data_IF_437085447103
#
_entry.id   IF_437085447103
#
_cell.length_a   1.000
_cell.length_b   1.000
_cell.length_c   1.000
_cell.angle_alpha   90.00
_cell.angle_beta   90.00
_cell.angle_gamma   90.00
#
_symmetry.space_group_name_H-M   'P 1'
#
loop_
_entity.id
_entity.type
_entity.pdbx_description
1 polymer ?
#
# COMPACT_ATOMS: atom_id res chain seq x y z
N UNK A 1 10.23 9.17 85.84
CA UNK A 1 10.95 10.20 85.18
C UNK A 1 10.31 10.81 84.81
N UNK A 2 10.31 12.45 84.82
CA UNK A 2 9.96 13.54 84.59
C UNK A 2 10.82 13.31 83.65
N UNK A 3 9.77 14.18 82.16
CA UNK A 3 10.04 14.41 80.67
C UNK A 3 10.80 16.40 81.14
N UNK A 4 11.97 15.80 80.95
CA UNK A 4 12.55 17.58 81.12
C UNK A 4 12.72 18.29 79.59
N UNK A 5 11.46 18.96 79.57
CA UNK A 5 11.42 19.79 78.73
C UNK A 5 12.18 21.00 78.27
N UNK A 6 13.08 20.78 76.98
CA UNK A 6 14.06 21.55 76.70
C UNK A 6 13.82 23.11 76.74
N UNK A 7 14.59 23.80 77.28
CA UNK A 7 13.95 25.19 77.34
C UNK A 7 13.79 26.09 75.90
N UNK A 8 12.88 26.72 76.05
CA UNK A 8 12.66 27.33 74.46
C UNK A 8 13.59 28.40 74.62
N UNK A 9 13.90 28.76 72.99
CA UNK A 9 15.23 29.34 72.97
C UNK A 9 14.47 31.18 72.98
N UNK A 10 15.14 32.11 73.05
CA UNK A 10 14.76 33.50 73.95
C UNK A 10 13.72 34.08 72.52
N UNK A 11 12.87 34.69 72.77
CA UNK A 11 12.11 35.28 71.10
C UNK A 11 13.02 36.39 70.72
N UNK A 12 13.60 36.29 69.15
CA UNK A 12 14.47 36.87 68.54
C UNK A 12 16.03 36.48 68.19
N UNK A 13 16.48 35.60 68.92
CA UNK A 13 17.10 34.37 68.21
C UNK A 13 16.90 33.83 66.83
N UNK A 14 18.17 33.37 65.98
CA UNK A 14 17.93 33.47 64.74
C UNK A 14 18.16 31.76 65.04
N UNK A 15 17.00 30.94 64.48
CA UNK A 15 16.84 29.28 64.40
C UNK A 15 18.68 28.83 64.26
N UNK A 16 19.23 27.92 65.36
CA UNK A 16 20.64 27.56 65.05
C UNK A 16 20.49 27.03 63.64
N UNK A 17 21.72 26.85 63.12
CA UNK A 17 21.87 26.00 61.76
C UNK A 17 21.51 25.04 61.60
N UNK A 18 21.06 24.06 60.38
CA UNK A 18 20.99 22.84 60.72
C UNK A 18 21.97 22.01 60.66
N UNK A 19 21.46 21.07 61.90
CA UNK A 19 22.88 20.07 62.09
C UNK A 19 23.06 19.36 61.05
N UNK A 20 24.22 18.41 61.36
CA UNK A 20 24.91 17.79 60.21
C UNK A 20 24.07 16.66 59.78
N UNK A 21 23.13 16.05 60.83
CA UNK A 21 22.55 15.15 60.39
C UNK A 21 21.09 15.31 59.43
N UNK A 22 20.77 16.72 59.74
CA UNK A 22 19.75 17.21 59.14
C UNK A 22 20.41 17.93 57.92
N UNK A 23 21.42 18.05 57.15
CA UNK A 23 21.61 18.50 56.25
C UNK A 23 22.10 17.50 55.25
N UNK A 24 22.42 15.96 56.03
CA UNK A 24 22.29 14.87 54.79
C UNK A 24 21.46 13.69 54.85
N UNK A 25 20.75 14.52 55.96
CA UNK A 25 19.04 14.09 55.39
C UNK A 25 18.20 14.99 54.54
N UNK A 26 18.24 16.00 54.54
CA UNK A 26 17.37 16.74 53.57
C UNK A 26 18.49 16.53 51.86
N UNK A 27 19.61 16.15 51.99
CA UNK A 27 20.47 15.50 50.64
C UNK A 27 19.91 14.40 50.00
N UNK A 28 19.72 13.34 50.93
CA UNK A 28 19.38 12.16 50.43
C UNK A 28 18.03 12.02 49.75
N UNK A 29 17.24 13.03 50.75
CA UNK A 29 15.61 12.77 50.68
C UNK A 29 15.40 14.16 48.99
N UNK A 30 16.23 14.80 48.72
CA UNK A 30 16.08 15.36 47.38
C UNK A 30 16.72 14.22 46.38
N UNK A 31 17.43 13.55 46.64
CA UNK A 31 17.49 12.61 45.70
C UNK A 31 16.92 11.79 45.58
N UNK A 32 16.14 10.80 46.66
CA UNK A 32 14.72 10.44 46.89
C UNK A 32 13.77 10.62 45.44
N UNK A 33 13.38 11.81 46.06
CA UNK A 33 12.40 12.90 45.20
C UNK A 33 13.01 12.69 43.82
N UNK A 34 14.07 12.85 43.61
CA UNK A 34 14.64 12.94 41.99
C UNK A 34 14.52 12.06 41.25
N UNK A 35 15.05 10.79 42.04
CA UNK A 35 14.87 9.54 41.28
C UNK A 35 13.37 9.29 40.98
N UNK A 36 12.38 9.13 41.96
CA UNK A 36 11.01 8.99 42.04
C UNK A 36 10.57 9.61 40.55
N UNK A 37 10.91 11.37 40.34
CA UNK A 37 10.22 12.10 39.39
C UNK A 37 11.07 11.45 38.33
N UNK A 38 12.01 11.17 38.23
CA UNK A 38 12.63 10.34 36.57
C UNK A 38 12.38 8.96 36.49
N UNK A 39 11.85 8.20 37.07
CA UNK A 39 11.53 7.30 37.00
C UNK A 39 9.89 7.39 36.20
N UNK A 40 9.30 8.55 36.88
CA UNK A 40 7.55 8.14 36.44
C UNK A 40 7.58 8.82 34.90
N UNK A 41 8.84 9.65 34.62
CA UNK A 41 8.94 10.43 33.22
C UNK A 41 9.21 9.16 31.95
N UNK A 42 10.05 8.35 32.90
CA UNK A 42 10.77 7.06 32.10
C UNK A 42 9.34 6.33 32.02
N UNK A 43 8.86 5.73 32.91
CA UNK A 43 7.45 4.74 32.62
C UNK A 43 6.60 5.76 31.71
N UNK A 44 6.56 6.86 31.79
CA UNK A 44 5.48 7.72 30.58
C UNK A 44 5.76 7.72 29.54
N UNK A 45 6.88 8.07 29.08
CA UNK A 45 7.97 8.14 28.07
C UNK A 45 7.77 6.79 27.12
N UNK A 46 7.69 5.39 28.10
CA UNK A 46 7.77 4.12 27.27
C UNK A 46 6.38 3.49 26.91
N UNK A 47 5.54 4.03 27.64
CA UNK A 47 3.92 3.71 27.39
C UNK A 47 3.77 4.81 25.85
N UNK A 48 4.22 5.28 25.44
CA UNK A 48 3.74 6.50 24.34
C UNK A 48 4.75 5.80 23.10
N UNK A 49 5.94 5.49 23.46
CA UNK A 49 6.98 4.82 22.65
C UNK A 49 6.13 2.98 22.12
N UNK A 50 5.62 2.61 22.82
CA UNK A 50 5.21 1.33 22.73
C UNK A 50 3.71 0.81 21.87
N UNK A 51 2.99 2.73 22.08
CA UNK A 51 1.82 2.64 21.33
C UNK A 51 2.06 2.91 20.08
N UNK A 52 2.96 3.67 19.54
CA UNK A 52 3.49 3.96 18.73
C UNK A 52 4.32 2.62 17.45
N UNK A 53 4.74 1.75 18.44
CA UNK A 53 5.52 0.76 17.51
C UNK A 53 4.42 -0.64 17.92
N UNK A 54 3.28 -0.46 18.55
CA UNK A 54 2.08 -1.62 17.74
C UNK A 54 1.10 -0.88 16.62
N UNK A 55 0.91 0.64 16.39
CA UNK A 55 -0.08 0.78 15.48
C UNK A 55 0.04 0.98 14.06
N UNK A 56 1.11 0.81 13.97
CA UNK A 56 1.85 1.44 12.23
C UNK A 56 3.06 0.34 11.63
N UNK A 57 2.27 -0.94 11.58
CA UNK A 57 2.98 -1.69 10.25
C UNK A 57 2.22 -1.66 9.30
N UNK A 58 2.22 -0.47 8.37
CA UNK A 58 2.33 -0.26 7.56
C UNK A 58 2.40 -1.85 6.59
N UNK A 59 1.61 -2.01 5.67
CA UNK A 59 1.66 -3.49 4.82
C UNK A 59 2.29 -2.96 3.99
N UNK A 60 3.88 -2.86 3.61
CA UNK A 60 4.28 -2.72 2.78
C UNK A 60 4.15 -3.09 1.45
N UNK A 61 3.27 -4.69 0.88
CA UNK A 61 3.22 -4.69 -0.24
C UNK A 61 1.55 -4.37 -0.67
N UNK A 62 0.78 -4.41 0.19
CA UNK A 62 -0.62 -3.24 -0.20
C UNK A 62 -0.33 -2.02 -0.69
N UNK A 63 0.59 -1.21 -0.24
CA UNK A 63 0.99 0.14 -0.27
C UNK A 63 1.65 0.29 -1.36
N UNK A 64 2.85 -0.53 -2.04
CA UNK A 64 3.12 -0.64 -2.98
C UNK A 64 2.39 -0.77 -3.94
N UNK A 65 1.53 -2.75 -4.13
CA UNK A 65 0.34 -2.53 -5.19
C UNK A 65 -0.78 -1.42 -5.53
N UNK A 66 -0.87 -0.89 -4.11
CA UNK A 66 -1.92 0.13 -4.37
C UNK A 66 -1.34 1.82 -5.03
N UNK A 67 0.04 2.08 -4.80
CA UNK A 67 0.82 3.18 -5.51
C UNK A 67 0.88 2.30 -6.99
N UNK A 68 1.62 1.42 -7.44
CA UNK A 68 1.45 1.04 -9.03
C UNK A 68 0.30 0.42 -9.60
N UNK A 69 -0.82 0.14 -8.69
CA UNK A 69 -1.91 0.44 -9.23
C UNK A 69 -2.27 1.76 -9.61
N UNK A 70 -2.39 2.81 -9.26
CA UNK A 70 -2.67 4.27 -9.20
C UNK A 70 -1.68 4.81 -10.68
N UNK A 71 -0.36 4.43 -10.50
CA UNK A 71 0.44 5.03 -11.43
C UNK A 71 0.57 4.24 -12.91
N UNK A 72 -0.17 2.69 -13.19
CA UNK A 72 -0.93 1.99 -14.35
C UNK A 72 -2.36 2.80 -14.51
N UNK A 73 -2.65 3.13 -13.55
CA UNK A 73 -4.01 4.42 -14.24
C UNK A 73 -3.95 5.58 -14.43
N UNK A 74 -2.65 6.40 -14.34
CA UNK A 74 -2.23 7.62 -14.27
C UNK A 74 -1.56 7.18 -16.02
N UNK A 75 -0.64 5.95 -16.54
CA UNK A 75 -0.49 5.52 -18.17
C UNK A 75 -1.92 5.09 -18.78
N UNK A 76 -2.91 4.57 -18.32
CA UNK A 76 -3.87 4.22 -19.14
C UNK A 76 -4.80 5.44 -19.52
N UNK A 77 -4.91 6.24 -18.56
CA UNK A 77 -5.45 7.85 -18.83
C UNK A 77 -4.57 8.78 -19.96
N UNK A 78 -3.19 8.75 -20.15
CA UNK A 78 -2.56 9.17 -21.02
C UNK A 78 -2.31 8.20 -21.89
N UNK A 79 -2.05 7.47 -22.26
CA UNK A 79 -2.45 6.23 -23.59
C UNK A 79 -4.02 6.80 -24.35
N UNK A 80 -4.96 7.18 -23.30
CA UNK A 80 -6.36 6.98 -23.84
C UNK A 80 -6.58 8.62 -24.62
N UNK A 81 -5.42 9.14 -23.58
CA UNK A 81 -5.60 11.02 -24.22
C UNK A 81 -4.81 10.75 -25.49
N UNK A 82 -3.47 9.78 -25.98
CA UNK A 82 -2.90 9.75 -27.20
C UNK A 82 -3.80 8.72 -28.53
N UNK A 83 -3.89 7.62 -28.02
CA UNK A 83 -4.66 6.73 -28.29
C UNK A 83 -6.49 6.87 -28.87
N UNK A 84 -7.35 7.88 -27.73
CA UNK A 84 -8.43 7.59 -27.74
C UNK A 84 -9.21 6.52 -27.53
N UNK A 85 -8.28 5.34 -27.12
CA UNK A 85 -8.57 4.38 -26.44
C UNK A 85 -8.08 3.59 -25.09
N UNK A 86 -8.38 2.69 -24.20
CA UNK A 86 -7.01 1.84 -23.24
C UNK A 86 -6.27 1.21 -24.34
N UNK A 87 -5.55 0.65 -23.69
CA UNK A 87 -4.74 -0.65 -24.81
C UNK A 87 -5.52 -1.98 -25.25
N UNK A 88 -5.42 -2.33 -26.36
CA UNK A 88 -6.29 -3.00 -27.06
C UNK A 88 -5.78 -3.29 -28.40
N UNK A 89 -5.84 -4.62 -29.46
CA UNK A 89 -5.27 -4.79 -30.49
C UNK A 89 -5.24 -4.08 -31.66
N UNK A 90 -6.33 -2.67 -31.25
CA UNK A 90 -6.20 -1.65 -32.67
C UNK A 90 -5.41 -1.00 -32.70
N UNK A 91 -5.15 -0.65 -30.99
CA UNK A 91 -3.98 0.43 -30.75
C UNK A 91 -2.81 -0.63 -30.93
N UNK A 92 -2.19 -1.01 -30.67
CA UNK A 92 -0.95 -1.88 -30.83
C UNK A 92 -0.66 -1.89 -32.39
N UNK A 93 -1.58 -1.47 -33.27
CA UNK A 93 -1.54 -1.01 -34.82
C UNK A 93 -0.70 0.47 -34.66
N UNK A 94 -1.79 1.08 -34.30
CA UNK A 94 -1.46 2.75 -34.09
C UNK A 94 0.00 2.63 -33.43
N UNK A 95 0.50 2.32 -32.10
CA UNK A 95 1.42 1.86 -31.68
C UNK A 95 2.63 1.93 -32.37
N UNK A 96 2.67 0.88 -32.90
CA UNK A 96 3.35 0.56 -33.79
C UNK A 96 4.13 1.13 -34.96
N UNK A 97 3.37 1.80 -35.32
CA UNK A 97 2.91 2.92 -36.67
C UNK A 97 3.69 4.26 -36.12
N UNK A 98 3.33 4.74 -34.92
CA UNK A 98 3.86 6.02 -34.35
C UNK A 98 5.41 6.21 -33.60
N UNK A 99 5.32 4.60 -33.31
CA UNK A 99 7.09 4.49 -32.82
C UNK A 99 8.05 4.26 -33.50
N UNK A 100 7.22 3.75 -34.30
CA UNK A 100 8.14 2.85 -35.35
C UNK A 100 8.61 1.53 -34.78
N UNK A 101 8.54 0.98 -34.46
CA UNK A 101 8.25 -0.43 -32.91
C UNK A 101 8.41 -1.72 -33.99
N UNK A 102 9.22 -2.98 -34.25
CA UNK A 102 9.03 -3.98 -34.60
C UNK A 102 8.58 -5.22 -34.00
N UNK A 103 8.27 -4.42 -32.42
CA UNK A 103 7.49 -5.46 -31.69
C UNK A 103 6.26 -6.04 -31.88
N UNK A 104 5.77 -7.45 -31.58
CA UNK A 104 4.70 -8.22 -32.14
C UNK A 104 4.14 -7.49 -31.00
N UNK A 105 3.54 -6.72 -30.29
CA UNK A 105 2.28 -6.32 -28.82
C UNK A 105 1.20 -7.22 -29.48
N UNK A 106 0.89 -8.34 -29.22
CA UNK A 106 -0.33 -9.16 -28.89
C UNK A 106 -1.24 -8.82 -27.74
N UNK A 107 -2.32 -9.15 -27.73
CA UNK A 107 -3.39 -9.11 -27.13
C UNK A 107 -3.60 -10.58 -25.92
N UNK A 108 -2.74 -11.14 -25.85
CA UNK A 108 -2.88 -12.75 -25.21
C UNK A 108 -2.89 -12.77 -23.84
N UNK A 109 -2.13 -11.38 -23.00
CA UNK A 109 -1.92 -11.55 -21.95
C UNK A 109 -2.07 -10.19 -21.56
N UNK A 110 -2.02 -9.67 -19.97
CA UNK A 110 -2.09 -8.35 -19.57
C UNK A 110 -0.70 -7.67 -19.90
N UNK A 111 0.26 -8.74 -19.98
CA UNK A 111 1.73 -8.24 -20.38
C UNK A 111 1.92 -7.76 -21.67
N UNK A 112 1.24 -8.20 -22.85
CA UNK A 112 1.38 -7.96 -23.42
C UNK A 112 0.17 -6.35 -24.44
N UNK A 113 -0.31 -6.29 -23.59
CA UNK A 113 -0.91 -5.00 -23.42
C UNK A 113 -0.51 -3.90 -22.77
N UNK A 114 0.04 -4.04 -21.71
CA UNK A 114 1.04 -3.39 -20.98
C UNK A 114 2.66 -3.11 -21.33
N UNK A 115 2.57 -4.03 -22.75
CA UNK A 115 4.02 -3.41 -23.20
C UNK A 115 3.69 -2.04 -24.37
N UNK A 116 2.17 -2.40 -24.67
CA UNK A 116 2.00 -0.97 -25.36
C UNK A 116 2.47 0.41 -24.72
N UNK A 117 2.12 0.37 -23.36
CA UNK A 117 2.27 1.70 -22.71
C UNK A 117 3.67 1.66 -22.22
N UNK A 118 4.83 0.63 -22.41
CA UNK A 118 6.24 0.75 -22.56
C UNK A 118 6.67 1.64 -23.73
N UNK A 119 6.09 0.59 -24.85
CA UNK A 119 6.39 1.28 -26.38
C UNK A 119 6.23 2.58 -27.04
N UNK A 120 4.79 3.14 -26.19
CA UNK A 120 4.29 4.33 -26.37
C UNK A 120 5.35 5.21 -25.85
N UNK A 121 6.48 4.54 -24.59
CA UNK A 121 7.02 5.72 -23.83
C UNK A 121 6.56 6.51 -22.53
N UNK A 122 5.28 6.16 -22.85
CA UNK A 122 4.38 6.56 -21.29
C UNK A 122 4.24 6.13 -20.33
N UNK A 123 4.68 4.58 -20.21
CA UNK A 123 5.32 3.72 -18.78
C UNK A 123 7.34 3.56 -18.99
N UNK A 124 7.45 4.68 -18.02
CA UNK A 124 9.02 4.27 -17.95
C UNK A 124 9.82 3.47 -17.47
N UNK A 125 9.09 2.65 -16.21
CA UNK A 125 9.31 1.67 -15.64
C UNK A 125 8.77 0.29 -15.63
N UNK A 126 9.15 -0.93 -15.36
CA UNK A 126 8.19 -1.76 -14.74
C UNK A 126 7.98 -1.98 -13.49
N UNK A 127 8.39 -1.87 -13.14
CA UNK A 127 7.99 -1.82 -11.50
C UNK A 127 6.43 -1.32 -10.88
N UNK A 128 5.68 -0.58 -12.11
CA UNK A 128 4.71 -0.11 -11.85
C UNK A 128 3.78 -1.40 -12.25
N UNK A 129 4.36 -2.02 -13.06
CA UNK A 129 3.07 -3.91 -13.02
C UNK A 129 3.90 -4.89 -12.13
N UNK A 130 4.05 -4.58 -10.88
CA UNK A 130 4.46 -5.31 -10.00
C UNK A 130 3.80 -5.44 -8.60
N UNK A 131 3.22 -6.21 -8.23
CA UNK A 131 2.57 -6.65 -6.98
C UNK A 131 2.98 -8.14 -6.45
N UNK A 132 3.15 -7.93 -4.94
CA UNK A 132 4.13 -9.61 -4.81
C UNK A 132 2.56 -10.05 -4.18
N UNK A 133 3.47 -11.34 -5.27
CA UNK A 133 2.38 -12.75 -5.26
C UNK A 133 3.52 -14.05 -5.26
N UNK A 134 3.13 -15.11 -4.90
CA UNK A 134 3.70 -16.26 -4.95
C UNK A 134 4.07 -16.78 -5.98
N UNK A 135 3.80 -15.94 -7.66
CA UNK A 135 4.25 -16.60 -8.80
C UNK A 135 4.93 -14.67 -9.09
N UNK A 136 4.97 -13.86 -8.69
CA UNK A 136 5.69 -12.78 -9.49
C UNK A 136 6.90 -12.50 -8.74
N UNK A 137 7.56 -11.98 -9.52
CA UNK A 137 8.70 -11.09 -9.28
C UNK A 137 9.22 -9.78 -9.42
N UNK A 138 10.01 -8.90 -9.19
CA UNK A 138 10.54 -7.91 -9.21
C UNK A 138 11.03 -7.63 -11.13
N UNK A 139 10.15 -6.40 -11.62
CA UNK A 139 11.10 -6.78 -12.64
C UNK A 139 12.76 -5.93 -12.83
N UNK A 140 13.39 -6.21 -13.62
CA UNK A 140 14.91 -5.69 -13.71
C UNK A 140 14.96 -4.52 -14.34
N UNK A 141 13.89 -4.30 -15.17
CA UNK A 141 13.67 -2.40 -16.24
C UNK A 141 14.59 -2.45 -17.02
N UNK A 142 14.78 -3.92 -17.62
CA UNK A 142 15.42 -4.12 -19.26
C UNK A 142 14.01 -4.06 -19.90
N UNK A 143 13.78 -3.09 -20.84
CA UNK A 143 13.25 -3.59 -21.81
C UNK A 143 12.95 -3.11 -23.12
N UNK A 144 14.63 -3.35 -23.14
CA UNK A 144 15.06 -3.09 -24.76
C UNK A 144 14.36 -3.83 -26.12
N UNK A 145 13.85 -4.92 -25.58
CA UNK A 145 13.31 -5.93 -26.37
C UNK A 145 12.38 -6.54 -26.14
N UNK A 146 11.22 -6.75 -26.84
CA UNK A 146 9.52 -7.66 -26.55
C UNK A 146 9.74 -8.52 -25.61
N UNK A 147 10.89 -9.34 -25.36
CA UNK A 147 10.86 -10.54 -24.70
C UNK A 147 11.16 -10.51 -23.48
N UNK A 148 12.00 -8.92 -23.19
CA UNK A 148 12.56 -8.26 -21.80
C UNK A 148 11.62 -7.99 -21.40
N UNK A 149 10.71 -7.40 -21.83
CA UNK A 149 9.67 -6.72 -21.34
C UNK A 149 8.41 -6.85 -20.75
N UNK A 150 8.31 -6.92 -19.71
CA UNK A 150 7.39 -7.39 -19.16
C UNK A 150 7.57 -8.86 -19.40
N UNK A 151 8.63 -9.78 -18.68
CA UNK A 151 9.48 -10.82 -18.75
C UNK A 151 7.94 -11.32 -18.04
N UNK A 152 7.95 -12.99 -17.98
CA UNK A 152 7.25 -13.76 -17.44
C UNK A 152 7.25 -13.66 -15.89
N UNK A 153 6.29 -13.76 -14.83
CA UNK A 153 6.14 -13.35 -13.62
C UNK A 153 6.48 -11.65 -13.36
N UNK A 154 6.63 -10.79 -14.30
CA UNK A 154 7.33 -9.56 -13.94
C UNK A 154 6.21 -8.92 -13.72
N UNK A 155 4.74 -8.66 -14.11
CA UNK A 155 3.05 -8.27 -13.83
C UNK A 155 2.92 -9.25 -13.48
N UNK A 156 1.47 -8.19 -12.61
CA UNK A 156 0.78 -8.92 -11.58
C UNK A 156 -0.48 -8.76 -11.78
N UNK A 157 -0.58 -7.79 -12.66
CA UNK A 157 -2.08 -7.26 -12.58
C UNK A 157 -3.08 -8.09 -13.92
N UNK A 158 -4.06 -8.47 -13.80
CA UNK A 158 -4.74 -8.78 -14.90
C UNK A 158 -5.50 -7.11 -15.50
N UNK A 159 -6.02 -7.56 -16.39
CA UNK A 159 -6.22 -6.74 -17.26
C UNK A 159 -7.04 -6.93 -17.92
N UNK A 160 -8.34 -5.65 -17.76
CA UNK A 160 -9.69 -6.27 -18.44
C UNK A 160 -9.72 -5.63 -19.47
N UNK A 161 -10.15 -6.31 -21.09
CA UNK A 161 -9.44 -5.97 -22.25
C UNK A 161 -10.85 -4.98 -22.57
N UNK A 162 -11.01 -3.72 -23.64
CA UNK A 162 -12.44 -3.76 -24.66
C UNK A 162 -12.78 -1.98 -23.50
N UNK A 163 -12.44 -1.78 -23.05
CA UNK A 163 -12.82 -0.89 -22.11
C UNK A 163 -12.23 0.70 -22.78
N UNK A 164 -13.15 1.53 -22.32
CA UNK A 164 -12.33 2.95 -22.25
C UNK A 164 -12.58 3.76 -21.27
N UNK A 165 -12.52 5.67 -21.19
CA UNK A 165 -12.68 6.61 -20.46
C UNK A 165 -14.57 6.98 -20.76
N UNK A 166 -15.11 6.44 -22.08
CA UNK A 166 -16.60 6.50 -22.25
C UNK A 166 -17.49 4.88 -21.41
N UNK A 167 -17.18 4.21 -20.49
CA UNK A 167 -17.39 3.06 -20.21
C UNK A 167 -18.04 3.39 -18.92
N UNK A 168 -18.56 2.97 -18.15
CA UNK A 168 -18.99 3.19 -16.90
C UNK A 168 -17.68 3.07 -16.08
N UNK A 169 -17.72 4.61 -15.09
CA UNK A 169 -16.70 4.56 -14.24
C UNK A 169 -16.09 4.11 -13.35
N UNK A 170 -17.20 3.17 -12.82
CA UNK A 170 -16.84 2.30 -11.95
C UNK A 170 -16.40 0.87 -12.44
N UNK A 171 -16.68 0.61 -13.80
CA UNK A 171 -15.99 -0.74 -14.12
C UNK A 171 -14.34 -0.73 -13.73
N UNK A 172 -14.00 -2.45 -13.17
CA UNK A 172 -12.60 -2.68 -12.98
C UNK A 172 -11.94 -2.59 -14.34
N UNK A 173 -10.79 -2.08 -14.54
CA UNK A 173 -9.94 -2.20 -15.35
C UNK A 173 -9.13 -2.81 -15.34
N UNK A 174 -8.07 -2.95 -14.35
CA UNK A 174 -6.61 -3.72 -13.79
C UNK A 174 -7.00 -4.27 -12.54
N UNK A 175 -6.54 -5.37 -11.80
CA UNK A 175 -7.03 -6.14 -10.51
C UNK A 175 -6.29 -7.02 -10.25
N UNK A 176 -5.62 -6.91 -8.56
CA UNK A 176 -4.47 -8.09 -8.27
C UNK A 176 -4.62 -8.50 -7.04
N UNK A 177 -4.91 -9.68 -6.17
CA UNK A 177 -3.42 -10.73 -6.78
C UNK A 177 -4.30 -11.52 -7.74
N UNK A 178 -5.30 -11.63 -8.87
CA UNK A 178 -6.00 -12.46 -9.06
C UNK A 178 -4.86 -13.85 -9.77
N UNK A 179 -5.71 -14.93 -9.20
CA UNK A 179 -4.91 -16.31 -9.50
C UNK A 179 -4.66 -16.85 -11.23
N UNK A 180 -3.53 -17.37 -11.83
CA UNK A 180 -3.46 -17.44 -13.41
C UNK A 180 -4.58 -18.25 -14.06
N UNK A 181 -5.15 -18.08 -15.06
CA UNK A 181 -6.57 -18.71 -15.60
C UNK A 181 -7.98 -18.49 -14.66
N UNK A 182 -7.84 -17.86 -13.35
CA UNK A 182 -9.05 -18.01 -12.68
C UNK A 182 -9.66 -16.51 -12.66
N UNK A 183 -10.85 -16.33 -12.37
CA UNK A 183 -11.72 -15.39 -11.84
C UNK A 183 -11.80 -14.95 -10.29
N UNK A 184 -10.69 -16.35 -9.44
CA UNK A 184 -10.55 -15.60 -7.61
C UNK A 184 -9.58 -15.31 -7.53
N UNK A 185 -9.36 -14.43 -6.59
CA UNK A 185 -7.52 -13.91 -5.93
C UNK A 185 -7.08 -14.80 -5.12
N UNK A 186 -5.89 -14.90 -5.04
CA UNK A 186 -4.81 -15.69 -4.41
C UNK A 186 -5.07 -14.48 -2.96
N UNK A 187 -5.76 -14.85 -1.78
CA UNK A 187 -6.12 -14.71 -0.50
C UNK A 187 -4.66 -14.20 0.48
N UNK A 188 -3.62 -15.06 -0.06
CA UNK A 188 -2.23 -14.80 0.69
C UNK A 188 -1.16 -13.97 0.13
N UNK A 189 -1.44 -13.37 -1.31
CA UNK A 189 -0.48 -12.29 -1.62
C UNK A 189 -0.74 -11.10 -0.94
N UNK A 190 -1.74 -10.60 -0.26
CA UNK A 190 -1.48 -9.26 -0.03
C UNK A 190 -1.97 -9.38 1.37
N UNK A 191 -1.49 -8.16 2.28
CA UNK A 191 -1.97 -8.33 3.71
C UNK A 191 -3.35 -8.15 3.83
N UNK A 192 -3.81 -9.03 5.28
CA UNK A 192 -5.57 -8.75 4.90
C UNK A 192 -6.48 -9.28 4.36
N UNK A 193 -5.81 -10.09 3.14
CA UNK A 193 -6.55 -10.41 2.39
C UNK A 193 -7.47 -9.87 1.46
N UNK A 194 -6.96 -8.80 0.80
CA UNK A 194 -7.24 -8.01 -0.15
C UNK A 194 -6.80 -8.09 -1.53
N UNK A 195 -7.63 -7.68 -2.50
CA UNK A 195 -7.84 -7.50 -3.91
C UNK A 195 -7.75 -5.87 -3.59
N UNK A 196 -6.72 -5.47 -5.10
CA UNK A 196 -6.49 -4.12 -5.71
C UNK A 196 -7.47 -4.15 -6.92
N UNK A 197 -8.28 -3.16 -6.69
CA UNK A 197 -9.04 -2.76 -8.13
C UNK A 197 -8.56 -1.62 -8.46
N UNK A 198 -8.39 -1.30 -10.16
CA UNK A 198 -8.35 -0.31 -10.23
C UNK A 198 -9.63 0.14 -11.06
N UNK A 199 -10.50 1.27 -10.96
CA UNK A 199 -11.76 1.08 -12.09
C UNK A 199 -11.43 2.20 -13.00
N UNK A 200 -11.80 2.38 -14.25
CA UNK A 200 -12.18 3.12 -15.19
C UNK A 200 -12.02 4.95 -14.87
N UNK A 201 -12.09 5.05 -13.77
CA UNK A 201 -12.07 6.52 -12.86
C UNK A 201 -11.60 6.91 -12.87
N UNK A 202 -10.07 5.89 -12.31
CA UNK A 202 -9.02 5.84 -12.08
C UNK A 202 -8.91 5.67 -10.45
N UNK A 203 -10.17 5.80 -9.51
CA UNK A 203 -9.96 4.91 -8.28
C UNK A 203 -9.69 3.33 -8.48
N UNK A 204 -8.78 3.70 -7.47
CA UNK A 204 -8.58 2.30 -6.68
C UNK A 204 -8.83 1.72 -5.37
N UNK A 205 -9.91 0.57 -5.72
CA UNK A 205 -10.78 -0.16 -4.52
C UNK A 205 -10.02 -0.92 -3.49
N UNK A 206 -10.17 -0.89 -2.76
CA UNK A 206 -9.29 -1.95 -1.66
C UNK A 206 -10.48 -2.73 -1.01
N UNK A 207 -10.56 -4.14 -1.76
CA UNK A 207 -11.43 -4.77 -1.41
C UNK A 207 -11.14 -6.05 -0.36
N UNK A 208 -11.94 -6.96 0.58
CA UNK A 208 -11.79 -7.75 1.52
C UNK A 208 -12.45 -9.12 0.29
N UNK A 209 -11.08 -10.08 0.33
CA UNK A 209 -10.97 -11.39 -0.06
C UNK A 209 -11.60 -12.39 0.66
N UNK A 210 -12.93 -13.24 0.20
CA UNK A 210 -12.94 -14.16 0.77
C UNK A 210 -12.92 -15.31 1.40
N UNK A 211 -13.55 -16.16 1.72
CA UNK A 211 -12.81 -17.85 2.13
C UNK A 211 -12.52 -18.47 0.79
N UNK A 212 -13.58 -17.90 -0.20
CA UNK A 212 -13.72 -18.59 -1.42
C UNK A 212 -13.21 -17.85 -2.13
N UNK A 213 -11.63 -16.81 -2.48
CA UNK A 213 -11.17 -16.37 -2.86
C UNK A 213 -11.99 -15.33 -4.01
N UNK A 214 -13.25 -14.35 -3.40
CA UNK A 214 -14.01 -13.96 -4.07
C UNK A 214 -13.91 -12.23 -3.47
N UNK A 215 -14.12 -11.48 -4.23
CA UNK A 215 -14.48 -10.02 -3.93
C UNK A 215 -15.24 -9.39 -4.57
N UNK A 216 -16.12 -9.44 -3.40
CA UNK A 216 -17.52 -8.86 -3.50
C UNK A 216 -17.44 -6.94 -2.95
N UNK A 217 -18.69 -7.07 -4.50
CA UNK A 217 -18.95 -5.62 -4.72
C UNK A 217 -20.40 -5.12 -4.73
N UNK A 218 -21.39 -4.85 -3.91
CA UNK A 218 -22.34 -4.16 -4.71
C UNK A 218 -23.43 -5.78 -3.96
N UNK A 219 -22.66 -6.60 -3.36
CA UNK A 219 -23.52 -7.83 -2.74
C UNK A 219 -23.52 -9.07 -3.81
N UNK A 220 -22.16 -8.68 -5.42
CA UNK A 220 -22.30 -9.56 -5.73
C UNK A 220 -20.84 -10.15 -6.02
N UNK A 221 -20.29 -10.89 -7.26
CA UNK A 221 -18.40 -11.17 -7.09
C UNK A 221 -18.15 -10.20 -7.69
N UNK A 222 -17.18 -9.85 -7.72
CA UNK A 222 -16.62 -8.16 -8.58
C UNK A 222 -17.12 -8.73 -10.38
N UNK A 223 -16.76 -10.21 -11.04
CA UNK A 223 -16.83 -10.60 -12.06
C UNK A 223 -18.13 -11.30 -12.57
N UNK A 224 -18.91 -11.04 -11.69
CA UNK A 224 -20.28 -11.52 -11.98
C UNK A 224 -20.83 -10.49 -13.25
N UNK A 225 -21.65 -11.13 -13.99
CA UNK A 225 -22.19 -10.44 -15.47
C UNK A 225 -23.26 -9.29 -15.03
N UNK A 226 -23.91 -9.81 -13.63
CA UNK A 226 -25.26 -9.12 -13.06
C UNK A 226 -24.72 -7.59 -12.47
N UNK A 227 -23.37 -7.49 -12.35
CA UNK A 227 -23.01 -6.09 -11.96
C UNK A 227 -23.53 -5.05 -13.24
N UNK A 228 -23.62 -3.67 -12.12
CA UNK A 228 -24.38 -2.67 -13.13
C UNK A 228 -23.41 -2.44 -13.90
N UNK A 229 -21.95 -2.61 -13.76
CA UNK A 229 -20.86 -1.70 -14.71
C UNK A 229 -20.79 -2.62 -15.85
N UNK A 230 -20.76 -4.03 -15.72
CA UNK A 230 -20.86 -5.28 -16.68
C UNK A 230 -22.04 -4.96 -18.02
N UNK A 231 -22.99 -4.37 -17.83
CA UNK A 231 -23.91 -4.32 -18.32
C UNK A 231 -24.53 -6.07 -18.95
N UNK A 232 -24.43 -7.09 -18.64
CA UNK A 232 -25.17 -8.41 -18.79
C UNK A 232 -23.55 -9.33 -19.60
N UNK A 233 -22.72 -8.25 -19.95
CA UNK A 233 -21.31 -9.26 -20.41
C UNK A 233 -20.86 -9.54 -19.40
N UNK A 234 -19.62 -10.40 -19.91
CA UNK A 234 -18.85 -11.35 -19.31
C UNK A 234 -17.50 -10.46 -19.27
N UNK A 235 -16.47 -10.05 -18.61
CA UNK A 235 -15.51 -9.42 -18.46
C UNK A 235 -14.32 -10.37 -19.50
N UNK A 236 -13.68 -9.16 -19.98
CA UNK A 236 -12.54 -9.80 -20.85
C UNK A 236 -11.08 -9.67 -20.23
N UNK A 237 -11.19 -11.20 -19.19
CA UNK A 237 -10.12 -10.78 -18.27
C UNK A 237 -8.64 -11.16 -19.38
N UNK A 238 -7.57 -10.69 -19.06
CA UNK A 238 -6.40 -11.14 -19.56
C UNK A 238 -5.24 -11.09 -18.36
N UNK A 239 -5.08 -12.64 -18.37
CA UNK A 239 -4.14 -12.82 -17.49
C UNK A 239 -2.81 -12.17 -17.56
N UNK A 240 -1.80 -12.50 -16.38
CA UNK A 240 -0.30 -11.97 -16.48
C UNK A 240 0.03 -13.33 -16.74
N UNK A 241 1.20 -13.50 -17.74
CA UNK A 241 1.98 -14.41 -17.98
C UNK A 241 2.82 -14.65 -16.82
#
# INVERSE_FOLDING_TARGET
MPTELLPQPPPGVPAPPPGEQARKSRRKFRWIIGLGLGSLVLLGLWEVVTSMLLTSRKSPNLVTATSNARQIGQALLEFENQYSKFPDATTAALVQAETGSTWTLSEATSNDLFQQLIVSGIALSEEIFYAKTPWTRKADNLFTTESQALATRECSFAYIAGLSAKDDPSTPICVTPLEPGKLTFDRNSIEGNRAIILCVDQRCLILPIDPSGRAILNGMDLFDPRQPFWHGKAPNVKWPK
#
